data_IF_288295707746
#
_entry.id   IF_288295707746
#
_cell.length_a   1.000
_cell.length_b   1.000
_cell.length_c   1.000
_cell.angle_alpha   90.00
_cell.angle_beta   90.00
_cell.angle_gamma   90.00
#
_symmetry.space_group_name_H-M   'P 1'
#
loop_
_entity.id
_entity.type
_entity.pdbx_description
1 polymer ?
#
# COMPACT_ATOMS: atom_id res chain seq x y z
N UNK A 1 18.60 1.36 16.08
CA UNK A 1 17.80 0.56 16.03
C UNK A 1 17.55 -0.10 14.69
N UNK A 2 17.39 -1.46 14.39
CA UNK A 2 17.94 -1.76 13.00
C UNK A 2 16.51 -2.96 12.91
N UNK A 3 16.09 -2.52 11.91
CA UNK A 3 14.69 -3.16 10.91
C UNK A 3 14.79 -3.34 9.92
N UNK A 4 13.77 -4.86 9.59
CA UNK A 4 13.73 -5.77 8.34
C UNK A 4 13.11 -5.06 7.10
N UNK A 5 11.55 -4.19 7.91
CA UNK A 5 10.37 -3.72 7.64
C UNK A 5 9.73 -2.79 8.13
N UNK A 6 9.68 -1.59 7.29
CA UNK A 6 9.25 -0.40 7.55
C UNK A 6 7.92 -0.16 7.33
N UNK A 7 6.98 0.46 7.92
CA UNK A 7 5.38 0.45 7.77
C UNK A 7 5.38 2.05 7.74
N UNK A 8 4.65 2.75 6.49
CA UNK A 8 4.26 4.61 6.54
C UNK A 8 2.98 4.04 6.79
N UNK A 9 2.53 4.77 7.94
CA UNK A 9 0.59 4.96 8.09
C UNK A 9 0.86 6.20 8.24
N UNK A 10 1.53 7.15 7.81
CA UNK A 10 1.43 8.43 7.57
C UNK A 10 0.85 8.93 6.09
N UNK A 11 0.23 10.47 6.11
CA UNK A 11 -0.38 11.19 4.69
C UNK A 11 0.63 11.48 4.19
N UNK A 12 1.98 11.11 4.56
CA UNK A 12 3.43 11.91 4.02
C UNK A 12 4.03 10.93 2.95
N UNK A 13 3.75 11.81 1.77
CA UNK A 13 4.30 11.07 0.14
C UNK A 13 3.19 11.08 -0.29
N UNK A 14 1.77 11.37 -0.19
CA UNK A 14 0.46 11.39 -0.54
C UNK A 14 0.25 12.51 -1.45
N UNK A 15 -0.52 12.38 -2.78
CA UNK A 15 -1.36 13.95 -3.39
C UNK A 15 -1.70 14.98 -2.52
N UNK A 16 -0.92 16.40 -2.69
CA UNK A 16 -0.39 16.58 -3.65
C UNK A 16 1.11 16.56 -3.25
N UNK A 17 1.36 16.23 -2.15
CA UNK A 17 2.86 16.64 -1.95
C UNK A 17 3.88 15.04 -1.93
N UNK A 18 3.98 14.84 -2.96
CA UNK A 18 3.88 13.77 -3.30
C UNK A 18 5.94 12.94 -3.52
N UNK A 19 6.74 14.27 -3.33
CA UNK A 19 8.09 14.45 -3.07
C UNK A 19 8.53 14.25 -1.71
N UNK A 20 7.79 14.32 -0.60
CA UNK A 20 7.86 14.57 0.59
C UNK A 20 8.41 12.46 1.01
N UNK A 21 9.08 12.79 2.55
CA UNK A 21 9.44 11.40 2.67
C UNK A 21 9.22 11.17 3.88
N UNK A 22 8.62 10.12 5.27
CA UNK A 22 8.96 10.59 6.65
C UNK A 22 10.38 10.05 7.19
N UNK A 23 10.86 9.46 6.29
CA UNK A 23 12.43 8.89 6.64
C UNK A 23 13.67 9.53 5.60
N UNK A 24 14.26 9.44 5.53
CA UNK A 24 15.53 9.99 4.68
C UNK A 24 16.35 8.52 4.18
N UNK A 25 16.64 8.66 2.56
CA UNK A 25 16.80 6.75 2.41
C UNK A 25 18.01 6.33 2.93
N UNK A 26 18.95 6.62 3.61
CA UNK A 26 20.09 6.19 4.71
C UNK A 26 19.32 5.09 5.03
N UNK A 27 18.35 5.06 5.75
CA UNK A 27 17.51 4.57 7.04
C UNK A 27 16.60 3.48 6.07
N UNK A 28 16.66 3.45 4.88
CA UNK A 28 15.25 2.25 3.88
C UNK A 28 15.96 1.88 3.09
N UNK A 29 17.19 2.28 2.62
CA UNK A 29 18.13 1.72 1.13
C UNK A 29 18.19 0.19 0.87
N UNK A 30 17.91 -0.36 2.11
CA UNK A 30 17.72 -1.83 2.34
C UNK A 30 16.64 -2.71 2.71
N UNK A 31 16.02 -1.91 2.95
CA UNK A 31 14.35 -2.55 3.48
C UNK A 31 13.40 -2.53 2.90
N UNK A 32 12.44 -3.25 3.37
CA UNK A 32 11.37 -3.76 2.84
C UNK A 32 10.54 -2.99 2.88
N UNK A 33 9.29 -1.78 2.16
CA UNK A 33 8.16 -0.59 2.76
C UNK A 33 7.08 -1.04 2.29
N UNK A 34 6.42 -1.46 2.97
CA UNK A 34 4.43 -1.18 2.84
C UNK A 34 4.26 0.08 3.32
N UNK A 35 3.69 1.06 2.34
CA UNK A 35 3.40 2.36 2.42
C UNK A 35 1.76 1.92 2.39
N UNK A 36 0.70 2.56 2.83
CA UNK A 36 -0.76 2.42 2.95
C UNK A 36 -0.95 3.38 2.21
N UNK A 37 -0.30 4.45 0.97
CA UNK A 37 -0.21 5.01 0.21
C UNK A 37 -1.00 4.68 -0.77
N UNK A 38 -1.52 4.76 -1.40
CA UNK A 38 -1.87 4.31 -2.87
C UNK A 38 -1.88 5.14 -3.92
N UNK A 39 -1.98 6.34 -4.08
CA UNK A 39 -2.18 7.46 -4.77
C UNK A 39 -1.33 8.42 -3.97
N UNK A 40 0.01 8.69 -5.19
CA UNK A 40 0.41 7.84 -5.64
C UNK A 40 0.53 6.16 -6.00
N UNK A 41 1.24 5.80 -6.80
CA UNK A 41 0.95 3.86 -7.10
C UNK A 41 2.63 3.84 -6.12
N UNK A 42 3.49 4.92 -6.12
CA UNK A 42 4.78 4.83 -5.90
C UNK A 42 5.02 6.09 -4.66
N UNK A 43 5.61 6.45 -3.52
CA UNK A 43 5.64 7.45 -3.07
C UNK A 43 7.12 7.50 -2.67
N UNK A 44 7.83 8.77 -2.19
CA UNK A 44 9.21 8.76 -2.11
C UNK A 44 10.03 7.89 -1.45
N UNK A 45 9.28 7.61 -0.23
CA UNK A 45 9.67 6.39 0.77
C UNK A 45 9.88 4.85 -0.16
N UNK A 46 9.03 4.59 -0.81
CA UNK A 46 9.43 3.40 -1.59
C UNK A 46 10.33 3.29 -2.68
N UNK A 47 10.82 4.43 -3.26
CA UNK A 47 11.96 4.89 -3.77
C UNK A 47 12.67 4.90 -3.39
N UNK A 48 13.34 4.74 -2.50
CA UNK A 48 14.03 4.67 -1.17
C UNK A 48 14.59 3.34 -0.76
N UNK A 49 13.94 2.81 -1.22
CA UNK A 49 13.49 0.98 -0.55
C UNK A 49 14.12 0.00 -1.47
N UNK A 50 14.31 -1.21 -0.78
CA UNK A 50 15.17 -2.57 -1.88
C UNK A 50 13.58 -3.27 -2.67
N UNK A 51 12.53 -2.85 -1.61
CA UNK A 51 11.10 -3.50 -2.00
C UNK A 51 10.30 -3.36 -1.39
N UNK A 52 8.96 -2.38 -2.19
CA UNK A 52 7.72 -2.04 -1.70
C UNK A 52 6.57 -2.72 -1.67
N UNK A 53 5.65 -2.56 -1.19
CA UNK A 53 4.32 -2.27 -1.44
C UNK A 53 3.52 -1.46 -1.04
N UNK A 54 2.56 -0.84 -1.98
CA UNK A 54 1.73 0.15 -1.88
C UNK A 54 0.46 -0.25 -1.04
N UNK A 55 -0.46 0.73 -0.36
CA UNK A 55 -1.12 0.55 0.08
C UNK A 55 -2.90 -0.10 -0.75
N UNK A 56 -2.77 -0.49 -1.81
CA UNK A 56 -3.86 -0.36 -2.92
C UNK A 56 -4.36 -1.98 -2.23
N UNK A 57 -3.86 -3.24 -2.69
CA UNK A 57 -4.29 -4.49 -2.15
C UNK A 57 -4.86 -4.50 -0.48
N UNK A 58 -4.07 -3.81 0.27
CA UNK A 58 -4.73 -3.35 1.28
C UNK A 58 -6.06 -2.55 1.50
N UNK A 59 -6.59 -1.77 0.37
CA UNK A 59 -8.17 -1.02 0.65
C UNK A 59 -8.67 -1.71 0.09
N UNK A 60 -8.60 -2.82 -1.46
CA UNK A 60 -9.34 -4.33 -1.67
C UNK A 60 -9.18 -5.01 -0.84
N UNK A 61 -8.89 -5.42 0.10
CA UNK A 61 -9.04 -6.80 0.73
C UNK A 61 -9.77 -6.11 2.23
N UNK A 62 -9.65 -5.04 2.52
CA UNK A 62 -10.34 -4.82 3.31
C UNK A 62 -12.11 -4.17 3.39
N UNK A 63 -11.81 -4.05 1.97
CA UNK A 63 -13.70 -3.61 1.35
C UNK A 63 -14.26 -5.16 0.86
N UNK A 64 -13.00 -5.94 0.26
CA UNK A 64 -13.90 -7.85 0.18
C UNK A 64 -14.50 -7.94 1.93
N UNK A 65 -13.86 -8.08 2.96
CA UNK A 65 -13.65 -7.71 4.30
C UNK A 65 -14.98 -7.19 5.38
N UNK A 66 -15.37 -5.95 4.58
CA UNK A 66 -16.55 -5.38 4.98
C UNK A 66 -17.74 -5.29 4.44
N UNK A 67 -17.56 -6.08 2.93
CA UNK A 67 -18.55 -6.25 2.55
C UNK A 67 -19.30 -7.71 2.17
N UNK A 68 -18.49 -8.94 3.18
CA UNK A 68 -18.85 -10.24 3.55
C UNK A 68 -19.31 -10.03 4.58
N UNK A 69 -18.95 -8.64 5.51
CA UNK A 69 -19.52 -8.63 7.28
C UNK A 69 -20.87 -8.26 6.87
N UNK A 70 -20.86 -7.13 5.58
CA UNK A 70 -22.63 -6.36 5.40
C UNK A 70 -23.60 -7.32 4.84
N UNK A 71 -23.22 -8.14 4.06
CA UNK A 71 -24.00 -9.39 3.41
C UNK A 71 -23.91 -10.94 3.95
N UNK A 72 -23.64 -11.07 5.01
CA UNK A 72 -23.11 -12.34 5.38
C UNK A 72 -23.13 -13.53 4.96
N UNK A 73 -21.96 -13.25 3.51
CA UNK A 73 -21.19 -13.83 2.59
C UNK A 73 -19.81 -14.18 2.46
N UNK A 74 -19.17 -15.42 2.43
CA UNK A 74 -17.79 -15.36 2.14
C UNK A 74 -17.79 -15.16 0.75
N UNK A 75 -16.76 -14.86 0.52
CA UNK A 75 -15.96 -13.84 -1.15
C UNK A 75 -14.39 -14.45 -1.30
N UNK A 76 -14.88 -15.63 -1.91
CA UNK A 76 -12.71 -16.57 -1.95
C UNK A 76 -11.95 -15.15 -2.56
N UNK A 77 -10.61 -14.91 -1.86
CA UNK A 77 -9.88 -13.93 -2.73
C UNK A 77 -9.06 -15.11 -3.52
N UNK A 78 -8.76 -14.53 -4.92
CA UNK A 78 -8.12 -15.17 -5.35
C UNK A 78 -7.41 -14.15 -6.53
N UNK A 79 -6.28 -14.35 -6.62
CA UNK A 79 -5.35 -13.28 -8.23
C UNK A 79 -6.53 -12.89 -9.30
N UNK A 80 -7.13 -13.60 -9.55
CA UNK A 80 -8.31 -13.19 -11.09
C UNK A 80 -9.02 -12.05 -10.39
N UNK A 81 -9.62 -12.28 -9.20
CA UNK A 81 -10.03 -11.05 -8.44
C UNK A 81 -9.62 -10.32 -8.19
N UNK A 82 -8.20 -9.70 -7.58
CA UNK A 82 -7.71 -9.22 -7.55
C UNK A 82 -7.23 -8.22 -8.60
N UNK A 83 -7.36 -8.59 -9.78
CA UNK A 83 -6.49 -7.99 -10.54
C UNK A 83 -7.90 -7.38 -11.46
N UNK A 84 -9.05 -7.86 -11.51
CA UNK A 84 -10.09 -6.97 -11.51
C UNK A 84 -10.10 -5.91 -11.11
N UNK A 85 -10.43 -6.15 -9.29
CA UNK A 85 -10.83 -4.90 -8.75
C UNK A 85 -9.45 -3.84 -8.46
N UNK A 86 -7.99 -4.15 -9.12
CA UNK A 86 -7.07 -3.00 -9.06
C UNK A 86 -7.63 -2.18 -10.36
N UNK A 87 -8.06 -2.84 -11.00
CA UNK A 87 -8.60 -2.48 -12.63
C UNK A 87 -9.62 -0.78 -12.01
N UNK A 88 -10.18 -1.59 -11.44
CA UNK A 88 -11.36 -0.96 -11.43
C UNK A 88 -11.37 0.72 -10.61
N UNK A 89 -9.79 0.20 -9.38
CA UNK A 89 -9.54 1.44 -8.44
C UNK A 89 -8.60 2.39 -9.22
N UNK A 90 -8.06 2.25 -10.75
CA UNK A 90 -7.11 2.63 -11.13
C UNK A 90 -7.82 3.53 -13.11
N UNK A 91 -9.26 3.23 -12.48
CA UNK A 91 -10.03 4.21 -13.32
C UNK A 91 -10.58 5.30 -12.37
#
# INVERSE_FOLDING_TARGET
>A
MDYDIIINTTPVGMFPDVLSSPLKEAFVKEKIVFDLIYNPSETQLMKYSKESYNGLDMLIIQAIKAFEKWFDISIKIDEPLLEKLRGVCHE
#
